data_IF_212731789860
#
_entry.id   IF_212731789860
#
_cell.length_a   1.000
_cell.length_b   1.000
_cell.length_c   1.000
_cell.angle_alpha   90.00
_cell.angle_beta   90.00
_cell.angle_gamma   90.00
#
_symmetry.space_group_name_H-M   'P 1'
#
loop_
_entity.id
_entity.type
_entity.pdbx_description
1 polymer ?
#
# COMPACT_ATOMS: atom_id res chain seq x y z
N UNK A 1 -21.27 1.33 3.90
CA UNK A 1 -20.57 2.52 3.33
C UNK A 1 -20.96 2.75 1.69
N UNK A 2 -21.06 4.25 1.46
CA UNK A 2 -21.16 4.87 0.47
C UNK A 2 -20.16 5.49 -0.44
N UNK A 3 -20.91 4.76 -1.80
CA UNK A 3 -19.55 5.27 -3.38
C UNK A 3 -20.22 6.65 -4.33
N UNK A 4 -20.11 7.32 -3.77
CA UNK A 4 -20.36 8.68 -4.30
C UNK A 4 -19.33 9.41 -6.17
N UNK A 5 -20.28 8.77 -6.96
CA UNK A 5 -19.52 9.09 -8.26
C UNK A 5 -19.89 10.31 -8.86
N UNK A 6 -19.12 11.78 -9.06
CA UNK A 6 -18.95 12.87 -9.38
C UNK A 6 -18.61 13.06 -10.67
N UNK A 7 -19.20 13.72 -12.04
CA UNK A 7 -18.87 13.72 -12.90
C UNK A 7 -18.40 15.09 -13.33
N UNK A 8 -17.48 15.42 -13.36
CA UNK A 8 -16.65 16.83 -13.65
C UNK A 8 -16.31 17.09 -15.09
N UNK A 9 -16.56 16.20 -15.99
CA UNK A 9 -16.38 16.40 -17.50
C UNK A 9 -15.28 16.99 -18.09
N UNK A 10 -14.38 17.14 -17.27
CA UNK A 10 -12.70 17.25 -17.76
C UNK A 10 -11.25 16.41 -16.77
N UNK A 11 -9.99 16.67 -17.15
CA UNK A 11 -9.62 16.09 -16.21
C UNK A 11 -8.28 15.00 -16.90
N UNK A 12 -8.53 14.48 -18.41
CA UNK A 12 -8.45 13.70 -19.30
C UNK A 12 -7.72 12.53 -18.47
N UNK A 13 -7.88 12.28 -16.94
CA UNK A 13 -7.88 10.75 -16.56
C UNK A 13 -9.21 10.23 -16.12
N UNK A 14 -9.22 8.98 -16.16
CA UNK A 14 -10.74 8.51 -15.91
C UNK A 14 -11.36 9.22 -14.53
N UNK A 15 -10.08 8.99 -13.41
CA UNK A 15 -10.62 9.38 -11.97
C UNK A 15 -9.72 10.44 -11.57
N UNK A 16 -9.94 11.83 -12.12
CA UNK A 16 -8.63 12.43 -11.87
C UNK A 16 -8.30 12.74 -9.81
N UNK A 17 -9.56 12.78 -9.37
CA UNK A 17 -9.00 12.43 -7.88
C UNK A 17 -9.97 11.41 -7.46
N UNK A 18 -9.72 10.63 -6.26
CA UNK A 18 -10.86 10.65 -5.37
C UNK A 18 -10.21 10.83 -3.72
N UNK A 19 -11.09 10.16 -3.15
CA UNK A 19 -11.22 10.69 -1.62
C UNK A 19 -11.89 9.94 -0.42
N UNK A 20 -11.22 9.41 0.52
CA UNK A 20 -12.53 8.76 1.49
C UNK A 20 -12.90 10.24 3.10
N UNK A 21 -13.98 9.80 2.79
CA UNK A 21 -15.09 10.70 3.67
C UNK A 21 -15.52 9.70 5.03
N UNK A 22 -15.24 10.39 6.04
CA UNK A 22 -15.21 9.25 7.37
C UNK A 22 -16.05 10.71 8.61
N UNK A 23 -17.07 9.89 9.38
CA UNK A 23 -17.77 11.19 10.11
C UNK A 23 -19.47 10.43 10.04
N UNK A 24 -20.03 9.52 10.62
CA UNK A 24 -21.38 9.55 10.55
C UNK A 24 -21.82 8.32 9.58
N UNK A 25 -20.64 7.38 8.86
CA UNK A 25 -20.19 6.90 8.23
C UNK A 25 -19.12 6.59 6.83
N UNK A 26 -18.39 5.58 6.50
CA UNK A 26 -17.70 5.30 5.49
C UNK A 26 -18.33 6.05 3.98
N UNK A 27 -17.35 6.98 3.24
CA UNK A 27 -18.03 7.34 2.12
C UNK A 27 -16.66 7.24 0.94
N UNK A 28 -16.64 6.93 -0.03
CA UNK A 28 -15.55 6.84 -1.07
C UNK A 28 -16.57 7.81 -2.68
N UNK A 29 -15.29 9.26 -2.71
CA UNK A 29 -15.57 10.04 -3.71
C UNK A 29 -14.85 10.03 -4.51
N UNK A 30 -15.68 9.69 -5.92
CA UNK A 30 -15.04 9.86 -7.16
C UNK A 30 -15.37 10.66 -8.16
N UNK A 31 -13.84 11.67 -8.38
CA UNK A 31 -14.31 12.64 -9.76
C UNK A 31 -13.70 12.51 -10.63
N UNK A 32 -14.86 11.92 -11.75
CA UNK A 32 -14.61 11.40 -12.53
C UNK A 32 -14.50 12.12 -14.06
N UNK A 33 -13.95 11.92 -15.09
CA UNK A 33 -14.20 12.68 -16.52
C UNK A 33 -15.18 11.63 -17.42
N UNK A 34 -16.54 11.65 -17.20
CA UNK A 34 -17.58 10.69 -18.08
C UNK A 34 -17.29 11.34 -19.77
N UNK A 35 -16.07 11.40 -19.78
CA UNK A 35 -16.55 11.86 -21.63
C UNK A 35 -15.31 10.53 -21.77
N UNK A 36 -14.47 9.76 -21.13
CA UNK A 36 -13.87 8.66 -21.26
C UNK A 36 -15.22 7.43 -21.48
N UNK A 37 -13.69 6.42 -22.19
CA UNK A 37 -15.01 5.05 -22.51
C UNK A 37 -15.04 4.21 -20.71
N UNK A 38 -15.65 3.27 -20.78
CA UNK A 38 -16.17 2.41 -19.43
C UNK A 38 -14.58 1.80 -19.37
N UNK A 39 -13.83 1.46 -20.51
CA UNK A 39 -12.78 0.75 -20.45
C UNK A 39 -11.66 1.65 -19.78
N UNK A 40 -11.57 2.63 -19.91
CA UNK A 40 -10.60 3.42 -19.32
C UNK A 40 -10.77 3.32 -17.76
N UNK A 41 -12.13 3.47 -17.37
CA UNK A 41 -12.52 3.29 -15.84
C UNK A 41 -12.22 1.89 -15.28
N UNK A 42 -12.09 0.73 -15.78
CA UNK A 42 -11.84 -0.60 -15.43
C UNK A 42 -10.32 -0.77 -14.91
N UNK A 43 -9.64 0.02 -16.41
CA UNK A 43 -8.02 0.19 -15.81
C UNK A 43 -7.72 1.32 -14.88
N UNK A 44 -8.35 1.65 -14.48
CA UNK A 44 -8.22 2.69 -13.45
C UNK A 44 -7.91 2.24 -11.79
N UNK A 45 -7.07 2.54 -11.35
CA UNK A 45 -6.29 2.07 -9.96
C UNK A 45 -6.98 3.59 -8.43
N UNK A 46 -7.67 4.67 -8.90
CA UNK A 46 -7.88 5.35 -7.79
C UNK A 46 -8.59 4.65 -6.91
N UNK A 47 -10.03 3.95 -7.47
CA UNK A 47 -11.46 3.81 -6.50
C UNK A 47 -10.89 2.14 -5.41
N UNK A 48 -9.65 1.65 -6.23
CA UNK A 48 -8.98 0.20 -5.11
C UNK A 48 -8.74 1.29 -4.42
N UNK A 49 -7.25 2.24 -4.69
CA UNK A 49 -6.98 2.80 -3.62
C UNK A 49 -7.37 3.44 -2.68
N UNK A 50 -8.50 4.21 -2.82
CA UNK A 50 -9.36 4.96 -2.10
C UNK A 50 -10.24 3.88 -1.24
N UNK A 51 -10.60 2.84 -1.67
CA UNK A 51 -10.97 1.67 -0.91
C UNK A 51 -10.48 0.98 0.02
N UNK A 52 -8.97 1.32 -0.45
CA UNK A 52 -8.10 0.36 1.04
C UNK A 52 -7.34 1.15 2.12
N UNK A 53 -7.88 2.76 1.86
CA UNK A 53 -7.55 3.45 2.79
C UNK A 53 -8.71 3.04 4.61
N UNK A 54 -9.73 2.42 3.76
CA UNK A 54 -11.08 2.02 4.75
C UNK A 54 -10.08 0.43 5.64
N UNK A 55 -9.39 0.29 5.36
CA UNK A 55 -8.70 -0.93 6.08
C UNK A 55 -7.78 -0.37 7.40
N UNK A 56 -8.10 1.04 7.79
CA UNK A 56 -7.19 1.55 8.88
C UNK A 56 -7.51 2.70 8.99
N UNK A 57 -7.42 3.45 10.48
CA UNK A 57 -8.67 4.61 10.88
C UNK A 57 -7.96 5.91 10.27
N UNK A 58 -8.41 6.75 10.14
CA UNK A 58 -8.09 8.10 10.19
C UNK A 58 -5.95 8.02 10.65
N UNK A 59 -5.37 8.15 9.89
CA UNK A 59 -3.60 8.80 9.93
C UNK A 59 -3.68 10.11 10.37
N UNK A 60 -2.67 10.34 11.34
CA UNK A 60 -2.06 12.05 11.86
C UNK A 60 -1.09 12.11 10.11
N UNK A 61 -1.78 13.22 10.28
CA UNK A 61 -1.07 13.93 9.09
C UNK A 61 0.59 13.95 8.85
N UNK A 62 1.54 13.98 9.41
CA UNK A 62 2.86 13.87 9.69
C UNK A 62 2.99 12.33 9.72
N UNK A 63 1.83 11.93 9.61
CA UNK A 63 2.13 9.86 9.62
C UNK A 63 1.62 9.36 8.17
N UNK A 64 1.58 10.21 7.21
CA UNK A 64 0.54 10.02 6.00
C UNK A 64 1.46 8.80 5.30
N UNK A 65 2.67 8.58 5.48
CA UNK A 65 3.84 7.72 4.79
C UNK A 65 3.11 5.90 4.49
N UNK A 66 1.92 5.56 6.20
CA UNK A 66 1.51 4.80 6.77
C UNK A 66 0.31 4.50 5.77
N UNK A 67 -0.59 5.54 5.69
CA UNK A 67 -1.97 5.70 5.52
C UNK A 67 -1.65 5.56 3.53
N UNK A 68 -0.54 6.05 3.05
CA UNK A 68 -0.96 6.19 1.56
C UNK A 68 0.20 4.81 0.88
N UNK A 69 1.04 4.54 2.15
CA UNK A 69 1.89 3.11 1.51
C UNK A 69 0.90 1.93 1.37
N UNK A 70 -0.18 1.99 2.26
CA UNK A 70 -0.85 0.83 2.67
C UNK A 70 -1.55 0.98 1.27
N UNK A 71 -2.43 1.61 1.09
CA UNK A 71 -3.16 1.84 -0.11
C UNK A 71 -2.12 1.75 -1.10
N UNK A 72 -1.05 2.13 -1.26
CA UNK A 72 -0.40 2.50 -2.46
C UNK A 72 0.23 0.21 -3.12
N UNK A 73 0.41 -0.32 -1.66
CA UNK A 73 0.38 -1.00 -1.83
C UNK A 73 -0.73 -2.16 -2.50
N UNK A 74 -2.16 -1.98 -1.66
CA UNK A 74 -2.65 -2.78 -2.13
C UNK A 74 -3.87 -2.59 -3.04
N UNK A 75 -3.54 -1.19 -3.93
CA UNK A 75 -4.13 -0.69 -5.05
C UNK A 75 -3.96 -1.98 -5.78
N UNK A 76 -2.18 -1.84 -6.07
CA UNK A 76 -1.92 -3.21 -7.16
C UNK A 76 -2.34 -5.11 -6.72
N UNK A 77 -1.87 -5.02 -5.67
CA UNK A 77 -2.23 -6.20 -5.11
C UNK A 77 -3.79 -6.92 -5.17
N UNK A 78 -4.95 -6.19 -4.70
CA UNK A 78 -5.99 -6.06 -4.72
C UNK A 78 -6.69 -6.21 -6.48
N UNK A 79 -6.22 -5.48 -6.93
CA UNK A 79 -6.63 -5.63 -8.58
C UNK A 79 -5.94 -6.91 -9.16
N UNK A 80 -4.78 -7.47 -8.80
CA UNK A 80 -4.34 -8.84 -9.25
C UNK A 80 -5.54 -10.05 -8.54
N UNK A 81 -5.88 -9.84 -7.57
CA UNK A 81 -6.77 -10.85 -6.56
C UNK A 81 -8.26 -10.97 -7.39
N UNK A 82 -8.62 -9.45 -7.85
CA UNK A 82 -10.01 -9.87 -8.62
C UNK A 82 -10.19 -10.06 -9.66
N UNK A 83 -8.52 -10.52 -10.38
CA UNK A 83 -8.57 -10.74 -11.80
C UNK A 83 -8.39 -9.74 -12.55
N UNK A 84 -8.94 -8.11 -12.52
CA UNK A 84 -8.78 -7.30 -12.88
C UNK A 84 -7.25 -7.06 -13.94
N UNK A 85 -6.31 -7.22 -13.27
CA UNK A 85 -4.96 -7.21 -13.54
C UNK A 85 -4.05 -8.72 -13.23
N UNK A 86 -3.28 -9.24 -14.33
CA UNK A 86 -2.22 -9.88 -13.68
C UNK A 86 -1.47 -10.18 -12.75
N UNK A 87 -1.41 -11.33 -11.89
CA UNK A 87 0.07 -11.34 -10.86
C UNK A 87 1.09 -10.81 -11.34
N UNK A 88 1.51 -11.14 -12.51
CA UNK A 88 3.22 -10.09 -12.73
C UNK A 88 2.91 -8.81 -13.37
N UNK A 89 1.89 -8.61 -13.71
CA UNK A 89 1.64 -7.06 -14.30
C UNK A 89 1.34 -6.30 -12.63
N UNK A 90 0.97 -7.02 -11.45
CA UNK A 90 0.84 -6.40 -10.22
C UNK A 90 2.52 -5.59 -9.39
N UNK A 91 3.40 -7.18 -9.65
CA UNK A 91 4.41 -7.08 -9.07
C UNK A 91 5.38 -5.91 -10.43
N UNK A 92 5.34 -6.29 -11.18
CA UNK A 92 6.04 -4.66 -12.31
C UNK A 92 5.29 -3.42 -11.59
N UNK A 93 3.65 -3.45 -11.28
CA UNK A 93 3.53 -2.18 -10.74
C UNK A 93 3.92 -1.88 -9.20
N UNK A 94 4.06 -2.33 -8.33
CA UNK A 94 5.17 -2.25 -7.38
C UNK A 94 6.36 -1.71 -7.35
N UNK A 95 6.86 -2.49 -8.38
CA UNK A 95 8.13 -2.58 -8.25
C UNK A 95 8.70 -1.07 -9.07
N UNK A 96 7.57 -0.65 -10.48
CA UNK A 96 8.10 0.79 -11.10
C UNK A 96 7.85 1.65 -9.83
N UNK A 97 6.43 1.73 -9.30
CA UNK A 97 6.32 2.27 -7.48
C UNK A 97 7.26 2.72 -7.00
N UNK A 98 8.33 1.33 -6.14
CA UNK A 98 9.03 1.82 -5.23
C UNK A 98 10.51 2.53 -6.29
N UNK A 99 10.91 2.02 -7.43
CA UNK A 99 11.41 2.64 -8.30
C UNK A 99 11.21 4.46 -8.57
N UNK A 100 10.08 4.51 -8.73
CA UNK A 100 9.61 6.49 -8.42
C UNK A 100 10.24 6.76 -6.83
N UNK A 101 9.87 5.86 -6.02
CA UNK A 101 9.94 5.95 -4.53
C UNK A 101 10.97 6.10 -3.77
N UNK A 102 12.50 5.77 -4.95
CA UNK A 102 13.70 5.37 -4.78
C UNK A 102 14.18 6.86 -5.15
N UNK A 103 14.12 7.00 -6.76
CA UNK A 103 14.60 8.10 -7.48
C UNK A 103 13.85 9.27 -6.76
N UNK A 104 12.95 9.74 -6.15
CA UNK A 104 12.38 10.76 -5.55
C UNK A 104 13.33 11.21 -3.82
N UNK A 105 14.09 10.14 -3.89
CA UNK A 105 14.37 9.76 -1.87
C UNK A 105 15.26 11.33 -2.11
N UNK A 106 15.26 12.34 -1.47
CA UNK A 106 15.69 13.80 -0.86
C UNK A 106 16.89 12.88 -0.50
N UNK A 107 18.25 13.08 -0.57
CA UNK A 107 19.29 13.20 0.76
C UNK A 107 18.75 13.53 1.85
N UNK A 108 19.36 13.16 2.87
CA UNK A 108 19.61 13.24 4.78
C UNK A 108 18.18 13.74 4.74
N UNK A 109 17.38 13.34 4.59
CA UNK A 109 15.47 13.19 5.01
C UNK A 109 15.34 12.09 5.40
N UNK A 110 14.88 12.33 6.27
CA UNK A 110 14.45 10.56 6.91
C UNK A 110 13.24 10.71 6.55
N UNK A 111 11.78 9.70 6.53
CA UNK A 111 10.81 9.23 5.89
C UNK A 111 9.61 9.82 6.41
N UNK A 112 9.82 10.33 8.00
CA UNK A 112 9.35 11.26 8.75
C UNK A 112 9.49 12.79 8.25
N UNK A 113 10.32 12.91 8.18
CA UNK A 113 10.54 14.36 7.52
C UNK A 113 9.91 14.62 6.18
N UNK A 114 10.53 13.68 5.59
CA UNK A 114 9.86 14.14 4.48
C UNK A 114 7.74 13.92 3.99
N UNK A 115 7.32 12.77 5.23
CA UNK A 115 6.21 12.77 4.71
C UNK A 115 5.31 14.17 5.73
N UNK A 116 6.18 14.69 6.84
CA UNK A 116 5.34 16.17 7.34
C UNK A 116 5.23 17.20 6.37
N UNK A 117 6.57 17.44 5.54
CA UNK A 117 6.56 18.26 4.92
C UNK A 117 6.06 17.63 3.49
N UNK A 118 4.88 16.53 2.75
CA UNK A 118 5.00 16.16 1.33
C UNK A 118 4.27 16.97 0.70
N UNK A 119 3.08 17.58 1.50
CA UNK A 119 2.10 18.43 0.45
C UNK A 119 2.71 19.87 0.03
N UNK A 120 3.84 20.36 0.81
CA UNK A 120 4.63 21.60 0.40
C UNK A 120 5.50 21.30 -0.19
N UNK A 121 6.09 20.03 -0.29
CA UNK A 121 7.73 19.91 -0.83
C UNK A 121 7.31 19.21 -1.90
N UNK A 122 5.99 18.34 -2.36
CA UNK A 122 5.37 17.15 -3.03
C UNK A 122 5.94 16.26 -3.40
N UNK A 123 6.76 15.65 -2.23
CA UNK A 123 7.24 14.16 -2.18
C UNK A 123 6.39 13.42 -2.08
N UNK A 124 5.35 13.42 -2.64
CA UNK A 124 4.55 11.78 -2.82
C UNK A 124 5.32 10.60 -3.22
N UNK A 125 6.40 10.46 -4.13
CA UNK A 125 6.88 9.58 -4.65
C UNK A 125 7.60 8.91 -3.52
N UNK A 126 8.90 9.47 -2.85
CA UNK A 126 9.05 8.82 -1.70
C UNK A 126 8.34 8.46 -0.85
N UNK A 127 6.79 9.32 -0.16
CA UNK A 127 6.17 9.11 0.72
C UNK A 127 5.42 7.62 0.47
N UNK A 128 4.70 7.48 -0.45
CA UNK A 128 3.61 6.60 -0.96
C UNK A 128 4.44 4.97 -0.93
N UNK A 129 5.72 5.25 -1.87
CA UNK A 129 6.00 4.05 -2.13
C UNK A 129 7.08 3.86 -0.90
N UNK A 130 7.56 4.47 -0.29
CA UNK A 130 8.28 3.58 0.84
C UNK A 130 7.13 3.28 1.82
N UNK A 131 6.05 3.88 2.70
CA UNK A 131 5.11 2.89 3.10
C UNK A 131 5.23 1.94 2.24
N UNK A 132 4.57 1.73 1.17
CA UNK A 132 4.17 0.30 0.12
C UNK A 132 5.39 -0.27 0.37
N UNK A 133 6.71 -0.43 0.01
CA UNK A 133 7.49 -1.03 0.51
C UNK A 133 7.50 -1.81 2.08
N UNK A 134 7.63 -0.78 2.77
CA UNK A 134 7.38 -1.32 4.44
C UNK A 134 6.16 -2.10 4.49
N UNK A 135 4.78 -2.02 3.82
CA UNK A 135 4.05 -3.24 3.80
C UNK A 135 4.30 -4.49 2.87
N UNK A 136 5.05 -4.24 2.07
CA UNK A 136 5.15 -5.37 1.70
C UNK A 136 6.56 -6.40 2.30
N UNK A 137 7.64 -5.52 2.96
CA UNK A 137 8.24 -6.19 4.28
C UNK A 137 7.49 -6.66 5.28
N UNK A 138 6.17 -5.92 5.61
CA UNK A 138 5.62 -6.81 6.89
C UNK A 138 4.77 -7.90 6.23
N UNK A 139 3.74 -7.14 5.48
CA UNK A 139 3.35 -8.88 5.02
C UNK A 139 4.36 -10.23 4.40
N UNK A 140 5.57 -10.19 3.88
CA UNK A 140 6.32 -11.20 3.90
C UNK A 140 6.81 -11.52 5.11
N UNK A 141 7.27 -10.80 6.15
CA UNK A 141 7.95 -11.31 7.53
C UNK A 141 6.98 -11.87 8.17
N UNK A 142 5.24 -11.68 8.33
CA UNK A 142 4.27 -12.20 8.85
C UNK A 142 4.01 -13.49 8.54
N UNK A 143 3.82 -13.92 6.53
CA UNK A 143 3.83 -15.09 5.97
C UNK A 143 4.90 -15.77 6.51
N UNK A 144 6.29 -14.98 6.94
CA UNK A 144 7.27 -16.31 6.60
C UNK A 144 7.35 -16.49 8.22
N UNK A 145 7.46 -15.66 9.58
CA UNK A 145 7.35 -16.06 10.64
C UNK A 145 5.88 -17.16 11.14
N UNK A 146 4.79 -17.19 10.49
CA UNK A 146 3.51 -17.94 10.46
C UNK A 146 3.43 -18.73 9.79
N UNK A 147 4.40 -19.61 8.64
CA UNK A 147 4.15 -20.47 7.83
C UNK A 147 2.86 -20.40 7.00
N UNK A 148 2.83 -19.09 6.72
CA UNK A 148 1.77 -18.47 5.89
C UNK A 148 0.12 -18.08 6.71
N UNK A 149 -0.03 -18.90 8.00
CA UNK A 149 -1.02 -18.48 8.91
C UNK A 149 -1.29 -17.13 8.85
N UNK A 150 -0.24 -15.92 8.81
CA UNK A 150 -0.69 -14.58 9.00
C UNK A 150 0.02 -13.76 7.92
N UNK A 151 -1.07 -12.57 7.64
CA UNK A 151 -0.68 -11.69 6.42
C UNK A 151 -1.00 -10.47 7.12
N UNK A 152 -0.48 -9.43 5.92
CA UNK A 152 -0.94 -8.28 6.73
C UNK A 152 -2.72 -7.97 6.20
N UNK A 153 -3.04 -8.82 5.79
CA UNK A 153 -4.63 -9.07 5.64
C UNK A 153 -5.33 -9.40 7.15
N UNK A 154 -4.78 -10.67 7.18
CA UNK A 154 -5.10 -10.75 8.65
C UNK A 154 -4.98 -10.07 10.09
N UNK A 155 -3.51 -9.36 9.85
CA UNK A 155 -3.43 -8.40 10.74
C UNK A 155 -4.29 -6.76 10.31
N UNK A 156 -4.53 -6.79 9.54
CA UNK A 156 -5.55 -5.27 9.19
C UNK A 156 -7.08 -6.10 9.64
N UNK A 157 -7.14 -7.26 8.69
CA UNK A 157 -8.98 -7.84 9.45
C UNK A 157 -9.50 -7.61 11.14
N UNK A 158 -8.10 -8.29 11.53
CA UNK A 158 -8.22 -7.91 13.06
C UNK A 158 -8.26 -6.63 13.60
N UNK A 159 -7.72 -5.97 12.84
CA UNK A 159 -7.67 -5.00 13.56
C UNK A 159 -9.12 -3.60 13.24
N UNK A 160 -9.30 -4.06 11.83
CA UNK A 160 -10.99 -3.79 11.68
C UNK A 160 -12.02 -4.47 12.72
N UNK A 161 -11.70 -5.43 13.21
CA UNK A 161 -12.65 -5.64 14.11
C UNK A 161 -12.57 -5.40 15.21
N UNK A 162 -11.11 -5.35 16.11
CA UNK A 162 -10.90 -4.47 17.28
C UNK A 162 -11.13 -3.22 17.26
N UNK A 163 -11.28 -2.51 16.52
CA UNK A 163 -10.19 -0.88 16.80
C UNK A 163 -11.62 0.18 15.47
N UNK A 164 -12.05 0.02 14.27
CA UNK A 164 -12.75 0.32 13.48
C UNK A 164 -14.42 0.29 13.61
N UNK A 165 -14.87 1.04 13.25
CA UNK A 165 -14.90 2.24 12.76
C UNK A 165 -14.06 2.92 14.09
N UNK A 166 -13.06 4.12 13.46
CA UNK A 166 -12.65 4.58 15.05
C UNK A 166 -13.08 5.67 15.20
N UNK A 167 -12.99 6.81 16.32
CA UNK A 167 -13.86 7.87 16.55
C UNK A 167 -12.17 9.19 16.45
N UNK A 168 -11.04 8.50 16.54
CA UNK A 168 -10.27 9.65 16.27
C UNK A 168 -9.05 9.45 15.64
N UNK A 169 -8.16 10.05 14.86
CA UNK A 169 -7.08 9.88 14.33
C UNK A 169 -6.20 8.62 15.24
N UNK A 170 -4.96 8.27 14.68
CA UNK A 170 -4.47 7.65 14.92
C UNK A 170 -2.64 7.92 14.33
N UNK A 171 -1.56 7.42 14.89
CA UNK A 171 -0.20 8.06 14.93
C UNK A 171 -0.04 6.48 14.11
N UNK A 172 0.93 6.56 13.00
CA UNK A 172 1.61 5.28 12.45
C UNK A 172 2.11 4.55 13.61
N UNK A 173 2.43 4.95 15.20
CA UNK A 173 3.74 4.07 16.10
C UNK A 173 2.29 3.91 16.78
N UNK A 174 1.52 4.18 16.78
CA UNK A 174 0.03 3.64 17.76
C UNK A 174 -0.64 2.70 16.81
N UNK A 175 -1.06 2.47 15.38
CA UNK A 175 -1.28 1.47 14.57
C UNK A 175 -0.51 0.54 14.40
N UNK A 176 0.96 0.68 14.23
CA UNK A 176 2.37 -0.49 14.36
C UNK A 176 2.48 -1.19 15.36
N UNK A 177 2.29 -0.52 16.91
CA UNK A 177 2.44 -0.92 17.82
C UNK A 177 1.01 -1.76 18.13
N UNK A 178 -0.50 -1.76 17.67
CA UNK A 178 -1.46 -2.11 17.65
C UNK A 178 -1.76 -3.44 16.81
N UNK A 179 -0.91 -3.35 15.65
CA UNK A 179 -0.49 -4.63 14.96
C UNK A 179 -0.05 -5.66 15.37
N UNK A 180 1.35 -5.04 16.13
CA UNK A 180 2.23 -6.20 16.42
C UNK A 180 1.50 -6.93 17.74
N UNK A 181 0.65 -5.57 18.61
CA UNK A 181 -0.14 -6.77 19.42
C UNK A 181 -1.00 -8.04 19.69
N UNK A 182 -1.77 -7.25 17.68
CA UNK A 182 -3.15 -8.19 17.76
C UNK A 182 -2.38 -9.82 16.76
N UNK A 183 -1.42 -9.28 16.16
CA UNK A 183 -0.60 -10.95 15.31
C UNK A 183 0.32 -11.28 16.48
N UNK A 184 0.89 -10.71 17.49
CA UNK A 184 1.34 -11.50 18.81
C UNK A 184 3.04 -11.59 18.33
N UNK A 185 3.49 -10.34 17.03
CA UNK A 185 4.67 -10.25 16.74
C UNK A 185 5.26 -9.00 16.84
N UNK A 186 6.43 -9.14 16.48
CA UNK A 186 7.14 -7.64 16.77
C UNK A 186 7.33 -6.89 15.08
N UNK A 187 7.09 -7.41 14.32
CA UNK A 187 7.16 -7.22 12.76
C UNK A 187 6.91 -5.44 13.01
N UNK A 188 5.85 -4.86 12.96
CA UNK A 188 5.71 -3.58 12.72
C UNK A 188 6.07 -2.55 13.43
N UNK A 189 6.72 -2.73 14.58
CA UNK A 189 7.55 -1.90 15.27
C UNK A 189 9.24 -1.82 14.93
N UNK A 190 9.24 -3.08 14.62
CA UNK A 190 11.28 -3.24 14.29
C UNK A 190 11.21 -2.52 12.80
N UNK A 191 10.16 -2.96 11.85
CA UNK A 191 9.82 -2.10 10.51
C UNK A 191 9.72 -0.79 10.64
N UNK A 192 9.31 0.20 12.37
CA UNK A 192 8.71 1.10 12.14
C UNK A 192 10.37 1.79 12.47
N UNK A 193 11.01 1.41 14.00
CA UNK A 193 12.19 1.82 13.99
C UNK A 193 13.48 1.62 12.78
N UNK A 194 13.15 0.70 11.89
CA UNK A 194 14.30 0.46 11.25
C UNK A 194 14.31 1.51 10.35
N UNK A 195 12.93 2.21 9.26
CA UNK A 195 12.70 2.64 8.31
C UNK A 195 12.26 4.35 8.72
N UNK A 196 11.91 4.30 9.43
CA UNK A 196 10.84 5.79 9.63
C UNK A 196 11.80 7.11 10.17
N UNK A 197 13.25 6.96 10.47
CA UNK A 197 14.18 7.80 10.74
C UNK A 197 15.06 7.65 10.10
N UNK A 198 15.20 6.47 9.00
CA UNK A 198 15.54 6.59 7.97
C UNK A 198 16.01 7.29 6.87
N UNK A 199 17.04 8.28 6.26
CA UNK A 199 17.09 8.84 4.78
C UNK A 199 16.78 7.95 3.83
N UNK A 200 17.15 6.81 3.86
CA UNK A 200 17.15 6.07 2.68
C UNK A 200 15.74 4.87 2.26
N UNK A 201 16.02 4.96 1.06
CA UNK A 201 14.59 3.89 1.03
C UNK A 201 14.46 2.51 1.02
N UNK A 202 13.22 1.85 1.97
CA UNK A 202 13.61 0.85 2.07
C UNK A 202 14.15 -0.05 1.57
N UNK A 203 15.36 -1.03 1.77
CA UNK A 203 16.24 -1.82 0.91
C UNK A 203 15.02 -3.20 0.81
N UNK A 204 15.14 -3.55 -0.47
CA UNK A 204 14.24 -4.40 -1.09
C UNK A 204 14.73 -5.67 -1.61
N UNK A 205 16.39 -5.84 -1.90
CA UNK A 205 16.93 -6.51 -2.18
C UNK A 205 16.49 -8.03 -1.45
N UNK A 206 17.19 -8.16 -0.39
CA UNK A 206 17.15 -9.52 0.14
C UNK A 206 15.60 -10.28 -0.35
N UNK A 207 14.69 -9.18 0.02
CA UNK A 207 13.00 -10.05 -0.35
C UNK A 207 12.87 -9.68 -1.53
N UNK A 208 13.52 -9.45 -2.32
CA UNK A 208 13.29 -9.77 -4.03
C UNK A 208 13.91 -10.86 -4.20
N UNK A 209 15.32 -11.47 -3.86
CA UNK A 209 15.85 -12.36 -3.87
C UNK A 209 14.91 -13.67 -3.25
N UNK A 210 14.47 -13.56 -2.37
CA UNK A 210 13.76 -14.47 -1.72
C UNK A 210 12.91 -14.81 -2.16
N UNK A 211 11.78 -13.95 -2.57
CA UNK A 211 10.40 -14.09 -3.46
C UNK A 211 10.70 -14.62 -4.76
N UNK A 212 12.22 -14.61 -5.45
CA UNK A 212 12.25 -14.95 -6.78
C UNK A 212 12.08 -13.47 -7.97
N UNK A 213 11.98 -12.05 -7.14
CA UNK A 213 11.95 -10.82 -8.03
C UNK A 213 13.20 -10.57 -8.59
N UNK A 214 13.33 -10.86 -9.78
CA UNK A 214 14.56 -10.69 -10.34
C UNK A 214 14.01 -8.78 -11.65
N UNK A 215 14.74 -8.06 -11.24
CA UNK A 215 15.49 -7.07 -11.37
C UNK A 215 15.75 -6.53 -13.06
N UNK A 216 14.90 -6.24 -14.05
CA UNK A 216 15.24 -6.19 -15.38
C UNK A 216 16.00 -4.53 -15.77
N UNK A 217 14.60 -3.97 -15.28
CA UNK A 217 14.69 -2.95 -15.76
C UNK A 217 13.85 -2.09 -14.49
N UNK A 218 13.62 -0.67 -14.43
CA UNK A 218 13.00 -0.05 -13.61
C UNK A 218 11.09 -0.21 -13.43
N UNK A 219 10.64 -0.92 -14.54
CA UNK A 219 9.69 -0.69 -14.53
C UNK A 219 9.00 -2.82 -14.90
N UNK A 220 10.28 -3.16 -14.85
CA UNK A 220 10.21 -4.58 -15.49
C UNK A 220 11.19 -5.94 -14.21
N UNK A 221 10.20 -6.67 -14.07
CA UNK A 221 10.87 -7.82 -13.51
C UNK A 221 10.40 -9.52 -14.21
N UNK A 222 11.23 -10.46 -13.93
CA UNK A 222 11.13 -11.50 -13.80
C UNK A 222 10.95 -12.23 -12.66
N UNK A 223 10.11 -13.35 -12.63
CA UNK A 223 9.78 -13.81 -11.61
C UNK A 223 10.14 -15.56 -11.96
N UNK A 224 11.57 -15.98 -10.77
CA UNK A 224 11.51 -17.13 -10.32
C UNK A 224 10.78 -17.99 -9.61
N UNK A 225 9.99 -19.28 -10.33
CA UNK A 225 9.18 -19.78 -9.36
C UNK A 225 10.29 -21.06 -8.65
N UNK A 226 11.74 -21.13 -8.73
CA UNK A 226 12.41 -21.86 -7.92
C UNK A 226 13.08 -20.91 -6.91
N UNK A 227 12.73 -19.88 -6.17
CA UNK A 227 13.01 -19.10 -5.32
C UNK A 227 12.85 -19.79 -4.25
N UNK A 228 13.53 -19.44 -3.12
CA UNK A 228 13.36 -19.97 -1.20
C UNK A 228 11.90 -19.88 -0.85
N UNK A 229 11.25 -18.80 -1.73
CA UNK A 229 10.09 -17.87 -1.08
C UNK A 229 8.87 -17.72 -2.14
N UNK A 230 9.01 -18.13 -3.33
CA UNK A 230 8.50 -18.38 -4.27
C UNK A 230 6.23 -18.75 -4.13
N UNK A 231 6.50 -19.63 -2.82
CA UNK A 231 5.17 -19.58 -2.40
C UNK A 231 4.04 -18.07 -2.18
N UNK A 232 5.13 -17.38 -1.33
CA UNK A 232 5.15 -16.36 -0.40
C UNK A 232 5.04 -15.24 -1.51
N UNK A 233 5.13 -15.25 -2.79
CA UNK A 233 5.54 -13.70 -3.83
C UNK A 233 3.67 -14.43 -4.32
N UNK A 234 3.55 -16.04 -4.42
CA UNK A 234 2.34 -16.46 -5.26
C UNK A 234 1.21 -15.84 -4.52
N UNK A 235 1.09 -16.46 -3.20
CA UNK A 235 0.41 -15.91 -2.23
C UNK A 235 -0.06 -14.65 -1.59
N UNK A 236 0.57 -13.59 -2.14
CA UNK A 236 0.53 -12.29 -1.88
C UNK A 236 -0.68 -12.10 -3.09
N UNK A 237 -0.28 -12.43 -4.03
CA UNK A 237 -1.13 -12.14 -5.54
C UNK A 237 -1.90 -13.12 -5.67
N UNK A 238 -2.49 -13.85 -4.73
CA UNK A 238 -3.57 -14.50 -4.79
C UNK A 238 -4.63 -14.37 -3.95
N UNK A 239 -6.06 -14.38 -4.10
CA UNK A 239 -7.39 -14.41 -3.31
C UNK A 239 -7.39 -15.42 -2.21
N UNK A 240 -7.29 -15.05 -1.24
CA UNK A 240 -7.69 -16.07 0.25
C UNK A 240 -8.80 -16.72 -0.40
N UNK A 241 -9.11 -18.20 -0.69
CA UNK A 241 -10.62 -18.47 -0.52
C UNK A 241 -10.76 -18.69 1.16
N UNK A 242 -12.09 -17.98 1.01
CA UNK A 242 -13.29 -18.39 2.33
C UNK A 242 -14.10 -19.44 2.19
#
# INVERSE_FOLDING_TARGET
MQLLVVPIGRGGEPVPWGEVQRGGGDAVHLYIDQRLPAEAFMADWVLVHELSHLLHPVIDAPDRWLSEGIASYYQNVLRARAGLKSAPWAWNALHAGFERGIRDTPRGRSLAEVSETMMRDRSFMRVYWSGAAIALLADVELRRRSAGAQSLDTALAAFGDCCLPADRSWSARELMRQLDRLTGATVFMDLYRKHVDADDFPDLGAVYGELGLQSMSATRLRLDPTAAEAAICEAIMTATQD
#
